data_IF_751135497485
#
_entry.id   IF_751135497485
#
_cell.length_a   1.000
_cell.length_b   1.000
_cell.length_c   1.000
_cell.angle_alpha   90.00
_cell.angle_beta   90.00
_cell.angle_gamma   90.00
#
_symmetry.space_group_name_H-M   'P 1'
#
loop_
_entity.id
_entity.type
_entity.pdbx_description
1 polymer ?
#
# COMPACT_ATOMS: atom_id res chain seq x y z
N UNK A 1 23.02 -13.08 13.68
CA UNK A 1 22.86 -11.69 13.33
C UNK A 1 23.18 -10.68 13.64
N UNK A 2 23.91 -9.97 12.99
CA UNK A 2 24.63 -8.39 13.46
C UNK A 2 23.42 -7.47 14.28
N UNK A 3 24.02 -7.20 15.65
CA UNK A 3 22.90 -6.26 16.20
C UNK A 3 21.46 -5.47 15.82
N UNK A 4 21.97 -4.77 14.41
CA UNK A 4 21.02 -4.38 13.30
C UNK A 4 20.08 -4.93 12.96
N UNK A 5 20.54 -5.98 12.66
CA UNK A 5 19.31 -6.89 11.97
C UNK A 5 18.05 -7.42 13.15
N UNK A 6 18.67 -7.96 14.37
CA UNK A 6 18.05 -8.43 15.62
C UNK A 6 17.03 -7.49 15.79
N UNK A 7 17.29 -5.44 15.77
CA UNK A 7 16.88 -4.98 16.41
C UNK A 7 15.93 -4.67 15.45
N UNK A 8 15.93 -4.36 14.07
CA UNK A 8 14.64 -4.68 12.59
C UNK A 8 13.89 -5.15 13.00
N UNK A 9 14.31 -6.76 12.84
CA UNK A 9 13.46 -8.15 13.50
C UNK A 9 12.43 -7.69 14.39
N UNK A 10 13.04 -7.08 15.78
CA UNK A 10 12.14 -6.98 16.91
C UNK A 10 11.42 -5.56 16.59
N UNK A 11 11.89 -5.06 15.98
CA UNK A 11 11.20 -3.46 15.73
C UNK A 11 9.76 -4.07 14.15
N UNK A 12 9.97 -5.16 13.85
CA UNK A 12 9.17 -5.39 12.73
C UNK A 12 7.91 -6.41 13.45
N UNK A 13 7.71 -6.57 14.74
CA UNK A 13 7.39 -7.34 15.39
C UNK A 13 7.39 -8.60 15.44
N UNK A 14 8.84 -9.60 15.54
CA UNK A 14 9.23 -10.64 15.05
C UNK A 14 8.90 -11.57 13.94
N UNK A 15 8.18 -10.82 13.65
CA UNK A 15 7.55 -11.54 12.43
C UNK A 15 8.12 -11.54 10.85
N UNK A 16 8.77 -13.12 10.62
CA UNK A 16 9.55 -13.15 9.68
C UNK A 16 9.31 -12.85 8.19
N UNK A 17 8.09 -12.46 8.03
CA UNK A 17 7.54 -11.90 7.16
C UNK A 17 7.56 -10.72 6.89
N UNK A 18 7.77 -10.09 8.19
CA UNK A 18 7.86 -8.25 8.04
C UNK A 18 8.95 -7.62 7.44
N UNK A 19 10.04 -8.74 8.11
CA UNK A 19 11.62 -8.68 7.32
C UNK A 19 11.83 -8.58 5.76
N UNK A 20 10.67 -9.05 4.73
CA UNK A 20 10.69 -8.71 3.72
C UNK A 20 10.81 -7.19 3.07
N UNK A 21 9.93 -6.40 4.63
CA UNK A 21 10.20 -4.64 4.40
C UNK A 21 11.78 -4.37 3.53
N UNK A 22 12.54 -4.78 3.89
CA UNK A 22 13.72 -4.20 3.89
C UNK A 22 14.18 -5.05 1.94
N UNK A 23 14.16 -5.92 1.96
CA UNK A 23 14.19 -6.25 0.56
C UNK A 23 13.16 -4.85 -0.56
N UNK A 24 12.17 -4.72 -0.14
CA UNK A 24 11.41 -3.89 -1.12
C UNK A 24 11.87 -2.46 -0.80
N UNK A 25 12.20 -1.87 0.00
CA UNK A 25 12.77 -0.62 0.73
C UNK A 25 14.50 -0.56 0.03
N UNK A 26 15.13 -1.67 -0.29
CA UNK A 26 16.29 -1.76 -0.95
C UNK A 26 16.12 -1.25 -2.11
N UNK A 27 15.12 -2.03 -3.10
CA UNK A 27 14.97 -2.01 -4.50
C UNK A 27 13.69 -0.61 -4.93
N UNK A 28 13.14 -0.33 -3.99
CA UNK A 28 12.92 1.26 -4.21
C UNK A 28 13.43 2.34 -4.35
N UNK A 29 14.86 2.40 -3.00
CA UNK A 29 15.27 3.08 -2.80
C UNK A 29 16.34 3.63 -3.97
N UNK A 30 16.48 2.50 -4.79
CA UNK A 30 17.87 2.94 -5.69
C UNK A 30 16.58 3.46 -7.36
N UNK A 31 15.46 3.15 -6.97
CA UNK A 31 14.39 4.15 -8.17
C UNK A 31 13.60 5.13 -7.56
N UNK A 32 13.57 5.61 -5.97
CA UNK A 32 12.94 6.68 -5.89
C UNK A 32 14.44 8.00 -5.92
N UNK A 33 13.64 8.56 -7.43
CA UNK A 33 14.27 9.89 -7.24
C UNK A 33 13.81 11.38 -6.38
N UNK A 34 14.50 11.66 -5.74
CA UNK A 34 14.79 12.73 -4.97
C UNK A 34 13.99 14.15 -5.79
N UNK A 35 12.53 14.26 -5.29
CA UNK A 35 11.97 15.84 -5.63
C UNK A 35 13.07 16.61 -6.26
N UNK A 36 13.47 16.92 -6.91
CA UNK A 36 14.31 18.42 -7.76
C UNK A 36 13.17 19.53 -7.52
N UNK A 37 14.05 20.35 -6.86
CA UNK A 37 13.85 22.00 -6.75
C UNK A 37 13.05 22.82 -7.96
N UNK A 38 11.98 22.93 -7.80
CA UNK A 38 11.57 23.83 -8.86
C UNK A 38 10.41 23.44 -9.69
N UNK A 39 9.79 22.22 -9.64
CA UNK A 39 8.88 21.50 -10.20
C UNK A 39 7.44 22.17 -9.89
N UNK A 40 6.84 22.23 -10.81
CA UNK A 40 5.67 23.04 -10.54
C UNK A 40 4.47 22.28 -9.62
N UNK A 41 3.35 22.38 -8.88
CA UNK A 41 2.42 21.52 -8.07
C UNK A 41 1.96 20.56 -9.11
N UNK A 42 1.48 20.39 -10.39
CA UNK A 42 1.05 19.58 -11.16
C UNK A 42 2.21 18.71 -11.57
N UNK A 43 2.93 19.03 -12.20
CA UNK A 43 4.72 17.99 -12.42
C UNK A 43 4.96 16.54 -11.31
N UNK A 44 4.72 18.13 -10.31
CA UNK A 44 4.89 16.86 -8.66
C UNK A 44 3.33 16.03 -8.26
N UNK A 45 2.39 16.56 -8.50
CA UNK A 45 1.63 15.50 -8.12
C UNK A 45 1.18 14.30 -10.00
N UNK A 46 1.65 14.86 -10.94
CA UNK A 46 1.98 13.85 -11.45
C UNK A 46 3.00 12.66 -11.59
N UNK A 47 4.16 13.43 -11.11
CA UNK A 47 5.32 12.35 -11.16
C UNK A 47 4.95 11.32 -9.89
N UNK A 48 4.41 12.03 -8.69
CA UNK A 48 3.84 11.56 -7.76
C UNK A 48 3.01 9.87 -7.78
N UNK A 49 2.03 10.29 -8.66
CA UNK A 49 1.37 9.25 -9.33
C UNK A 49 1.61 8.29 -10.15
N UNK A 50 2.73 8.68 -10.78
CA UNK A 50 3.55 7.57 -11.96
C UNK A 50 4.67 6.45 -11.08
N UNK A 51 5.22 7.54 -10.10
CA UNK A 51 5.97 6.54 -8.79
C UNK A 51 4.99 5.71 -8.52
N UNK A 52 3.60 6.21 -8.19
CA UNK A 52 3.33 4.71 -6.99
C UNK A 52 2.56 3.70 -8.13
N UNK A 53 2.49 3.89 -9.43
CA UNK A 53 2.04 2.95 -10.34
C UNK A 53 3.04 2.17 -10.66
N UNK A 54 4.44 2.60 -11.29
CA UNK A 54 5.74 2.11 -10.97
C UNK A 54 5.67 0.98 -9.94
N UNK A 55 5.98 1.60 -9.11
CA UNK A 55 5.82 0.98 -7.83
C UNK A 55 5.10 -0.40 -7.37
N UNK A 56 3.78 -0.35 -7.80
CA UNK A 56 2.54 -1.51 -7.44
C UNK A 56 2.25 -1.93 -8.50
N UNK A 57 2.58 -1.89 -9.74
CA UNK A 57 2.56 -2.13 -10.99
C UNK A 57 2.84 -3.84 -10.79
N UNK A 58 3.86 -4.67 -10.52
CA UNK A 58 4.07 -5.74 -10.30
C UNK A 58 3.44 -6.47 -9.03
N UNK A 59 2.66 -6.09 -8.46
CA UNK A 59 1.73 -6.66 -7.27
C UNK A 59 0.46 -6.51 -7.58
N UNK A 60 -0.36 -5.15 -8.68
CA UNK A 60 -1.60 -4.93 -8.98
C UNK A 60 -1.96 -6.59 -9.74
N UNK A 61 -1.71 -6.93 -9.92
CA UNK A 61 -2.18 -8.63 -10.85
C UNK A 61 -1.77 -9.75 -9.79
N UNK A 62 -1.04 -10.06 -8.87
CA UNK A 62 -0.49 -11.12 -8.38
C UNK A 62 -1.63 -11.57 -7.53
N UNK A 63 -2.71 -12.82 -8.59
CA UNK A 63 -3.43 -12.97 -7.62
C UNK A 63 -3.16 -13.75 -6.42
N UNK A 64 -3.83 -12.87 -5.26
CA UNK A 64 -3.90 -13.48 -3.86
C UNK A 64 -5.01 -14.46 -3.92
N UNK A 65 -4.82 -16.09 -4.01
CA UNK A 65 -6.32 -16.64 -4.30
C UNK A 65 -6.90 -16.29 -2.96
N UNK A 66 -8.38 -16.79 -3.01
CA UNK A 66 -8.87 -16.51 -1.51
C UNK A 66 -8.29 -17.22 -0.63
N UNK A 67 -7.98 -17.23 0.64
CA UNK A 67 -7.68 -17.69 1.63
C UNK A 67 -8.53 -19.75 1.76
N UNK A 68 -7.86 -20.83 1.16
CA UNK A 68 -8.99 -21.79 1.10
C UNK A 68 -7.91 -21.96 2.48
N UNK A 69 -9.04 -23.02 3.25
CA UNK A 69 -8.43 -23.81 4.53
C UNK A 69 -7.17 -24.57 4.11
N UNK A 70 -6.51 -24.55 4.66
CA UNK A 70 -4.69 -24.87 4.73
C UNK A 70 -4.04 -24.21 4.02
N UNK A 71 -3.77 -23.05 3.40
CA UNK A 71 -2.93 -22.46 2.40
C UNK A 71 -1.53 -22.11 3.85
N UNK A 72 -0.76 -22.66 3.44
CA UNK A 72 0.57 -22.99 4.47
C UNK A 72 1.26 -20.96 4.18
N UNK A 73 1.46 -20.73 5.84
CA UNK A 73 2.12 -19.78 6.03
C UNK A 73 2.81 -19.62 5.07
N UNK A 74 3.77 -18.43 4.08
CA UNK A 74 4.51 -18.56 3.12
C UNK A 74 4.58 -18.45 1.51
N UNK A 75 3.38 -19.57 1.40
CA UNK A 75 3.04 -20.09 -0.09
C UNK A 75 2.36 -18.77 -1.18
N UNK A 76 2.18 -17.68 -0.64
CA UNK A 76 1.51 -16.68 -1.56
C UNK A 76 2.70 -15.86 -2.29
N UNK A 77 2.80 -16.31 -3.71
CA UNK A 77 3.04 -15.73 -4.47
C UNK A 77 2.38 -13.95 -4.75
N UNK A 78 1.73 -13.82 -4.44
CA UNK A 78 1.16 -12.54 -4.38
C UNK A 78 1.54 -11.68 -3.20
N UNK A 79 1.49 -10.31 -3.41
CA UNK A 79 1.80 -9.92 -2.74
C UNK A 79 0.85 -9.35 -1.31
N UNK A 80 1.04 -9.64 -0.21
CA UNK A 80 0.03 -9.72 0.77
C UNK A 80 -0.46 -8.03 1.33
N UNK A 81 -1.89 -7.64 1.26
CA UNK A 81 -2.54 -6.40 1.04
C UNK A 81 -1.66 -5.49 2.09
N UNK A 82 -0.90 -6.08 3.09
CA UNK A 82 -0.37 -5.20 4.01
C UNK A 82 1.14 -4.78 3.41
N UNK A 83 1.58 -5.87 2.55
CA UNK A 83 3.10 -4.98 1.77
C UNK A 83 2.64 -3.99 0.99
N UNK A 84 1.18 -4.02 0.04
CA UNK A 84 0.92 -3.21 -0.67
C UNK A 84 1.19 -1.60 0.05
N UNK A 85 0.57 -1.74 1.45
CA UNK A 85 -0.15 -0.45 2.09
C UNK A 85 1.20 0.01 2.36
N UNK A 86 2.36 -0.83 2.82
CA UNK A 86 3.57 -0.23 3.24
C UNK A 86 4.18 0.53 2.10
N UNK A 87 4.30 -0.52 0.72
CA UNK A 87 4.92 0.49 -0.47
C UNK A 87 4.21 1.90 -0.61
N UNK A 88 2.62 1.55 -0.19
CA UNK A 88 2.78 3.03 -0.59
C UNK A 88 3.01 4.16 0.35
N UNK A 89 2.89 3.65 1.91
CA UNK A 89 3.88 4.99 3.01
C UNK A 89 5.26 5.25 2.36
N UNK A 90 5.64 4.44 0.98
CA UNK A 90 7.25 4.83 1.36
C UNK A 90 7.52 5.51 0.15
N UNK A 91 6.29 5.77 -0.76
CA UNK A 91 6.25 6.81 -2.35
C UNK A 91 6.64 8.26 -1.67
N UNK A 92 7.25 8.67 -1.87
CA UNK A 92 7.57 10.45 -1.32
C UNK A 92 6.30 11.34 -2.20
N UNK A 93 5.84 12.31 -0.90
CA UNK A 93 4.72 12.71 -1.44
C UNK A 93 3.25 12.51 -1.18
N UNK A 94 3.07 11.29 -0.81
CA UNK A 94 1.89 10.43 -0.36
C UNK A 94 1.38 10.89 -1.79
N UNK A 95 1.41 9.93 -2.76
CA UNK A 95 0.53 9.97 -4.12
C UNK A 95 -0.77 9.83 -3.60
N UNK A 96 -1.42 10.79 -4.66
CA UNK A 96 -3.04 10.66 -4.62
C UNK A 96 -3.58 9.45 -4.52
N UNK A 97 -3.56 8.86 -4.73
CA UNK A 97 -3.61 7.31 -4.04
C UNK A 97 -3.60 6.67 -2.03
N UNK A 98 -2.98 7.12 -1.71
CA UNK A 98 -2.96 6.93 -0.31
C UNK A 98 -4.58 6.83 0.34
N UNK A 99 -5.28 7.90 0.24
CA UNK A 99 -6.41 7.99 0.37
C UNK A 99 -7.62 6.58 0.13
N UNK A 100 -7.20 6.02 -1.10
CA UNK A 100 -8.10 5.12 -1.99
C UNK A 100 -7.58 3.69 -0.99
N UNK A 101 -5.80 3.56 -1.18
CA UNK A 101 -5.63 2.32 -0.92
C UNK A 101 -5.32 1.93 0.87
N UNK A 102 -5.24 3.30 1.76
CA UNK A 102 -5.65 3.44 3.32
C UNK A 102 -7.02 3.57 3.63
N UNK A 103 -7.55 4.94 3.75
CA UNK A 103 -8.45 4.76 4.99
C UNK A 103 -9.85 4.51 3.77
N UNK A 104 -10.14 4.29 2.71
CA UNK A 104 -11.35 3.99 1.70
C UNK A 104 -11.32 2.50 1.50
N UNK A 105 -10.26 1.83 1.58
CA UNK A 105 -10.31 0.65 1.64
C UNK A 105 -10.43 -0.44 3.11
N UNK A 106 -9.74 0.56 4.19
CA UNK A 106 -10.26 0.42 5.59
C UNK A 106 -11.72 0.72 5.96
N UNK A 107 -12.25 1.57 5.05
CA UNK A 107 -13.90 1.90 5.51
C UNK A 107 -14.14 0.51 4.63
N UNK A 108 -14.07 0.16 3.63
CA UNK A 108 -14.78 -0.75 3.12
C UNK A 108 -14.85 -2.58 3.78
N UNK A 109 -13.29 -2.64 4.39
CA UNK A 109 -13.33 -3.67 5.42
C UNK A 109 -13.70 -3.60 6.55
N UNK A 110 -13.55 -2.66 7.21
CA UNK A 110 -14.18 -1.90 8.54
C UNK A 110 -15.96 -1.97 8.41
N UNK A 111 -16.42 -1.92 7.34
CA UNK A 111 -18.07 -1.51 7.31
C UNK A 111 -18.94 -1.70 6.27
N UNK A 112 -18.50 -2.65 5.21
CA UNK A 112 -18.98 -3.26 4.32
C UNK A 112 -19.21 -4.73 4.47
N UNK A 113 -20.60 -4.61 4.02
CA UNK A 113 -21.47 -6.12 3.67
C UNK A 113 -20.43 -7.36 3.20
N UNK A 114 -20.81 -8.21 3.18
CA UNK A 114 -19.82 -9.77 2.79
C UNK A 114 -19.75 -9.57 0.98
N UNK A 115 -21.34 -9.03 0.77
CA UNK A 115 -21.50 -8.53 -1.01
C UNK A 115 -20.57 -7.75 -1.38
N UNK A 116 -20.65 -6.35 -0.49
CA UNK A 116 -20.06 -5.35 -0.80
C UNK A 116 -18.26 -5.70 -0.80
N UNK A 117 -17.65 -6.59 -0.13
CA UNK A 117 -16.57 -6.97 0.13
C UNK A 117 -15.76 -7.49 -0.94
N UNK A 118 -16.42 -8.28 -0.84
CA UNK A 118 -16.43 -9.17 -2.26
C UNK A 118 -16.21 -8.13 -3.69
N UNK A 119 -17.31 -7.29 -4.32
CA UNK A 119 -17.21 -6.97 -5.30
C UNK A 119 -16.00 -5.86 -5.28
N UNK A 120 -15.70 -5.01 -4.13
CA UNK A 120 -14.97 -3.47 -4.13
C UNK A 120 -13.50 -3.72 -3.61
N UNK A 121 -13.01 -4.85 -2.98
CA UNK A 121 -11.78 -4.83 -2.10
C UNK A 121 -10.71 -5.24 -3.47
N UNK A 122 -11.24 -6.51 -4.60
CA UNK A 122 -10.44 -6.92 -5.42
C UNK A 122 -10.41 -5.31 -6.46
N UNK A 123 -11.13 -4.77 -6.92
CA UNK A 123 -11.03 -3.32 -7.50
C UNK A 123 -10.12 -3.02 -7.17
N UNK A 124 -9.98 -2.64 -5.93
CA UNK A 124 -9.42 -1.41 -5.18
C UNK A 124 -8.00 -1.81 -5.42
N UNK A 125 -7.36 -2.94 -4.80
CA UNK A 125 -6.72 -3.65 -4.74
C UNK A 125 -5.91 -4.34 -6.27
N UNK A 126 -6.64 -3.80 -7.37
CA UNK A 126 -5.75 -4.36 -8.99
C UNK A 126 -6.14 -2.81 -9.37
N UNK A 127 -6.20 -1.64 -8.32
CA UNK A 127 -6.71 -0.17 -9.16
C UNK A 127 -7.91 -0.02 -10.25
N UNK A 128 -8.46 -1.29 -10.08
CA UNK A 128 -9.59 -0.99 -11.29
C UNK A 128 -10.45 0.52 -10.95
N UNK A 129 -11.08 0.35 -9.46
CA UNK A 129 -11.14 1.73 -8.87
C UNK A 129 -10.72 2.55 -8.03
N UNK A 130 -10.84 3.92 -8.38
CA UNK A 130 -10.05 4.80 -6.96
C UNK A 130 -11.18 5.16 -6.34
N UNK A 131 -10.68 5.36 -5.12
CA UNK A 131 -11.84 5.84 -4.03
C UNK A 131 -10.98 6.76 -2.74
N UNK A 132 -11.94 7.55 -2.20
CA UNK A 132 -11.38 8.43 -1.31
C UNK A 132 -12.20 8.11 0.09
N UNK A 133 -12.31 9.02 1.28
CA UNK A 133 -12.87 8.91 2.23
C UNK A 133 -13.03 10.06 2.80
N UNK A 134 -14.33 10.51 1.87
CA UNK A 134 -14.45 12.11 2.38
C UNK A 134 -15.62 12.25 3.50
N UNK A 135 -14.78 11.65 4.47
CA UNK A 135 -15.49 12.42 5.91
C UNK A 135 -15.56 14.08 5.96
N UNK A 136 -14.79 14.37 5.43
CA UNK A 136 -14.79 15.97 6.85
C UNK A 136 -15.55 16.94 5.41
N UNK A 137 -16.61 17.28 5.92
CA UNK A 137 -17.14 18.50 5.35
C UNK A 137 -16.52 20.16 5.66
N UNK A 138 -16.74 21.12 4.91
CA UNK A 138 -16.11 22.49 5.18
C UNK A 138 -16.70 22.77 6.27
N UNK A 139 -17.43 22.70 7.09
CA UNK A 139 -18.14 23.36 8.40
C UNK A 139 -17.93 22.36 9.44
N UNK A 140 -17.22 20.89 9.10
CA UNK A 140 -17.32 19.66 10.33
C UNK A 140 -16.16 18.85 10.02
N UNK A 141 -15.78 18.25 10.89
CA UNK A 141 -14.91 17.06 10.56
C UNK A 141 -14.01 17.00 12.27
N UNK A 142 -13.96 17.96 13.58
CA UNK A 142 -13.93 17.11 14.65
C UNK A 142 -15.49 17.13 15.53
N UNK A 143 -16.15 17.64 15.04
CA UNK A 143 -17.48 17.69 15.62
C UNK A 143 -18.16 16.29 16.05
#
# INVERSE_FOLDING_TARGET
>A
MPLTESLTFLLDGCDPRRQRRRRWMGHLADRLEVDREGRSRDDRAAAALQRFFDLHRPHLHAHTPAPTEGTRPGAASGADPLEVVWMSEIVPDSSGMWDSVVPFLQAIVGQGSETQKREWIPKVMRMEVVGSYCQTELGHGSN
#
